data_IF_304514149413
#
_entry.id   IF_304514149413
#
_cell.length_a   1.000
_cell.length_b   1.000
_cell.length_c   1.000
_cell.angle_alpha   90.00
_cell.angle_beta   90.00
_cell.angle_gamma   90.00
#
_symmetry.space_group_name_H-M   'P 1'
#
loop_
_entity.id
_entity.type
_entity.pdbx_description
1 polymer ?
#
# COMPACT_ATOMS: atom_id res chain seq x y z
N UNK A 1 -8.52 -12.65 1.58
CA UNK A 1 -7.34 -12.03 0.86
C UNK A 1 -6.19 -11.73 1.98
N UNK A 2 -5.02 -12.01 1.72
CA UNK A 2 -3.95 -11.50 2.35
C UNK A 2 -3.88 -10.34 3.11
N UNK A 3 -4.25 -9.51 1.73
CA UNK A 3 -3.86 -7.86 1.91
C UNK A 3 -4.81 -7.77 3.20
N UNK A 4 -6.08 -7.82 3.93
CA UNK A 4 -6.67 -7.69 4.93
C UNK A 4 -5.71 -7.45 6.06
N UNK A 5 -4.64 -8.34 6.67
CA UNK A 5 -3.83 -7.92 7.17
C UNK A 5 -3.63 -6.69 7.14
N UNK A 6 -2.76 -5.89 6.44
CA UNK A 6 -2.40 -4.53 5.55
C UNK A 6 -3.28 -3.51 6.36
N UNK A 7 -4.18 -3.81 6.63
CA UNK A 7 -5.76 -3.15 6.71
C UNK A 7 -6.03 -1.72 5.59
N UNK A 8 -5.30 -1.94 4.40
CA UNK A 8 -5.97 -1.12 3.40
C UNK A 8 -7.08 -0.49 3.25
N UNK A 9 -7.13 0.37 2.95
CA UNK A 9 -8.36 0.69 2.34
C UNK A 9 -8.89 0.70 1.21
N UNK A 10 -8.10 0.54 -0.21
CA UNK A 10 -7.92 0.05 -1.48
C UNK A 10 -6.85 -0.76 -2.23
N UNK A 11 -7.58 -1.95 -2.61
CA UNK A 11 -6.13 -2.88 -3.08
C UNK A 11 -6.87 -2.61 -4.39
N UNK A 12 -5.58 -2.57 -5.18
CA UNK A 12 -5.30 -2.86 -6.78
C UNK A 12 -4.57 -3.58 -7.08
N UNK A 13 -5.04 -4.34 -8.17
CA UNK A 13 -4.24 -5.49 -9.26
C UNK A 13 -3.45 -5.31 -9.99
N UNK A 14 -2.22 -4.81 -9.91
CA UNK A 14 -1.47 -4.35 -10.78
C UNK A 14 -0.89 -4.76 -11.66
N UNK A 15 -1.00 -6.11 -11.80
CA UNK A 15 -0.35 -7.56 -12.51
C UNK A 15 1.14 -7.27 -12.52
N UNK A 16 1.91 -6.50 -11.91
CA UNK A 16 3.64 -6.16 -12.26
C UNK A 16 4.16 -7.42 -10.84
N UNK A 17 5.17 -6.44 -10.59
CA UNK A 17 5.80 -6.81 -9.49
C UNK A 17 5.37 -6.60 -8.51
N UNK A 18 5.72 -7.34 -7.27
CA UNK A 18 5.53 -6.45 -6.07
C UNK A 18 6.33 -5.04 -5.91
N UNK A 19 6.07 -4.86 -4.89
CA UNK A 19 5.85 -3.02 -4.42
C UNK A 19 6.20 -2.01 -5.61
N UNK A 20 5.97 -2.30 -6.87
CA UNK A 20 5.85 -1.08 -7.61
C UNK A 20 5.04 -0.10 -6.84
N UNK A 21 4.21 0.16 -5.89
CA UNK A 21 3.61 1.05 -5.82
C UNK A 21 4.58 1.98 -5.21
N UNK A 22 5.89 1.93 -4.67
CA UNK A 22 7.49 2.56 -4.42
C UNK A 22 7.54 3.69 -5.41
N UNK A 23 7.07 3.91 -6.67
CA UNK A 23 7.48 4.56 -7.85
C UNK A 23 6.53 5.48 -8.07
N UNK A 24 5.13 5.34 -7.42
CA UNK A 24 3.97 5.96 -6.95
C UNK A 24 4.25 7.34 -6.41
N UNK A 25 4.97 7.82 -5.85
CA UNK A 25 5.23 8.69 -5.01
C UNK A 25 5.03 9.79 -5.45
N UNK A 26 4.29 11.03 -4.90
CA UNK A 26 4.60 12.10 -5.71
C UNK A 26 3.55 12.19 -6.93
N UNK A 27 3.36 11.25 -7.67
CA UNK A 27 2.26 11.05 -8.69
C UNK A 27 0.63 10.94 -8.18
N UNK A 28 -0.36 11.37 -9.16
CA UNK A 28 -1.69 11.18 -8.67
C UNK A 28 -2.16 9.96 -9.38
N UNK A 29 -2.81 9.10 -8.75
CA UNK A 29 -3.80 7.61 -9.43
C UNK A 29 -5.22 8.06 -9.35
N UNK A 30 -5.63 7.45 -10.61
CA UNK A 30 -6.73 7.54 -10.99
C UNK A 30 -7.63 6.58 -10.31
N UNK A 31 -8.61 6.49 -9.54
CA UNK A 31 -9.28 4.82 -9.32
C UNK A 31 -10.83 5.27 -9.39
N UNK A 32 -11.35 4.87 -10.34
CA UNK A 32 -12.70 5.01 -10.72
C UNK A 32 -13.10 6.75 -10.66
N UNK A 33 -14.17 7.41 -9.95
CA UNK A 33 -14.23 8.81 -10.17
C UNK A 33 -13.19 9.81 -9.46
N UNK A 34 -12.42 9.25 -8.25
CA UNK A 34 -11.84 10.12 -7.57
C UNK A 34 -10.22 9.93 -7.74
N UNK A 35 -9.15 11.07 -7.44
CA UNK A 35 -8.07 11.49 -7.68
C UNK A 35 -7.25 11.24 -6.39
N UNK A 36 -6.34 10.54 -6.14
CA UNK A 36 -5.23 10.34 -4.98
C UNK A 36 -4.05 10.68 -5.41
N UNK A 37 -3.20 11.44 -4.58
CA UNK A 37 -2.09 11.41 -4.32
C UNK A 37 -1.21 10.64 -3.51
N UNK A 38 -0.45 10.22 -4.17
CA UNK A 38 0.55 9.29 -3.18
C UNK A 38 1.39 9.85 -2.87
N UNK A 39 1.54 9.81 -1.32
CA UNK A 39 2.04 10.71 -0.58
C UNK A 39 3.58 10.08 -0.20
N UNK A 40 3.39 8.89 0.33
CA UNK A 40 4.52 7.58 0.86
C UNK A 40 4.44 6.84 0.84
N UNK A 41 5.23 5.60 0.72
CA UNK A 41 5.39 4.13 1.25
C UNK A 41 4.83 4.43 2.58
N UNK A 42 4.04 3.14 2.83
CA UNK A 42 3.61 2.91 3.93
C UNK A 42 4.14 1.94 5.02
N UNK A 43 4.93 2.52 6.50
CA UNK A 43 6.20 1.53 7.05
C UNK A 43 5.17 0.35 8.28
N UNK A 44 5.65 -0.52 7.78
CA UNK A 44 5.03 -1.78 8.68
C UNK A 44 5.41 -2.19 9.66
N UNK A 45 4.76 -1.99 10.73
CA UNK A 45 4.96 -2.37 12.33
C UNK A 45 4.91 -3.88 12.87
N UNK A 46 4.63 -4.34 13.69
CA UNK A 46 4.38 -6.13 13.85
C UNK A 46 3.02 -6.02 13.62
N UNK A 47 2.10 -5.33 13.51
CA UNK A 47 0.88 -5.60 13.83
C UNK A 47 0.57 -6.46 12.90
N UNK A 48 0.45 -6.49 11.57
CA UNK A 48 0.22 -7.49 10.20
C UNK A 48 0.71 -8.84 10.66
N UNK A 49 1.51 -8.92 11.33
CA UNK A 49 1.96 -10.43 12.03
C UNK A 49 0.95 -10.97 13.02
N UNK A 50 0.22 -10.46 13.09
CA UNK A 50 -0.82 -10.97 14.58
C UNK A 50 -2.25 -12.04 13.50
N UNK A 51 -2.98 -12.58 14.13
CA UNK A 51 -4.08 -13.06 13.92
C UNK A 51 -4.87 -11.87 13.52
N UNK A 52 -5.66 -12.19 12.28
CA UNK A 52 -6.65 -11.19 11.46
C UNK A 52 -7.82 -12.17 10.71
N UNK A 53 -8.86 -11.99 11.57
CA UNK A 53 -10.06 -12.36 11.12
C UNK A 53 -9.56 -14.18 11.10
N UNK A 54 -9.78 -14.63 10.16
CA UNK A 54 -9.66 -16.02 9.77
C UNK A 54 -7.81 -16.41 9.31
N UNK A 55 -7.00 -15.55 9.38
CA UNK A 55 -6.30 -15.65 8.62
C UNK A 55 -5.06 -15.77 10.15
N UNK A 56 -4.57 -17.01 10.36
CA UNK A 56 -3.43 -17.33 11.67
C UNK A 56 -2.20 -16.11 12.16
N UNK A 57 -1.67 -16.17 12.83
CA UNK A 57 -0.25 -15.25 13.29
C UNK A 57 0.49 -15.89 12.13
N UNK A 58 0.83 -14.78 11.72
CA UNK A 58 2.11 -14.88 9.85
C UNK A 58 3.44 -13.95 10.48
N UNK A 59 4.30 -14.26 10.61
CA UNK A 59 5.99 -13.39 11.14
C UNK A 59 6.10 -13.09 9.40
N UNK A 60 6.01 -13.55 8.42
CA UNK A 60 6.25 -13.58 7.33
C UNK A 60 5.96 -11.94 6.69
N UNK A 61 4.94 -11.29 6.95
CA UNK A 61 4.05 -10.42 6.72
C UNK A 61 4.94 -8.80 6.95
N UNK A 62 5.85 -8.93 8.10
CA UNK A 62 6.90 -8.18 8.11
C UNK A 62 8.25 -8.42 7.79
N UNK A 63 8.84 -9.78 7.86
CA UNK A 63 9.94 -10.31 7.71
C UNK A 63 10.34 -10.68 6.14
N UNK A 64 9.33 -10.44 5.23
CA UNK A 64 9.23 -10.67 3.87
C UNK A 64 9.52 -9.04 3.47
N UNK A 65 8.66 -7.99 3.81
CA UNK A 65 8.98 -6.68 3.33
C UNK A 65 10.43 -6.04 3.88
N UNK A 66 10.62 -6.60 5.26
CA UNK A 66 12.00 -6.72 5.92
C UNK A 66 13.12 -6.76 5.26
N UNK A 67 13.32 -7.88 4.01
CA UNK A 67 13.92 -8.67 3.19
C UNK A 67 13.91 -7.88 1.93
N UNK A 68 12.83 -7.24 1.10
CA UNK A 68 12.79 -7.11 -0.33
C UNK A 68 12.31 -5.49 -0.44
N UNK A 69 11.84 -4.96 1.01
CA UNK A 69 11.32 -3.63 0.27
C UNK A 69 11.67 -2.44 1.89
N UNK A 70 13.10 -2.04 1.82
CA UNK A 70 13.97 -1.66 2.94
C UNK A 70 13.76 -0.20 2.25
N UNK A 71 12.74 0.90 1.99
CA UNK A 71 12.85 2.41 1.27
C UNK A 71 12.69 3.01 2.67
N UNK A 72 12.94 4.37 2.68
CA UNK A 72 13.26 5.45 3.60
C UNK A 72 11.39 6.25 2.97
N UNK A 73 10.61 5.98 3.99
CA UNK A 73 9.03 6.34 3.62
C UNK A 73 8.73 7.70 3.69
N UNK A 74 10.15 8.29 4.77
CA UNK A 74 9.99 10.15 4.09
C UNK A 74 10.92 10.60 5.01
N UNK A 75 11.59 11.15 4.49
CA UNK A 75 12.89 12.68 4.51
C UNK A 75 13.12 12.44 6.25
N UNK A 76 14.38 11.39 6.44
CA UNK A 76 14.95 11.43 7.61
C UNK A 76 15.14 10.68 8.44
N UNK A 77 13.56 9.46 7.92
CA UNK A 77 13.39 8.85 8.92
C UNK A 77 13.76 7.52 8.53
N UNK A 78 15.21 7.43 7.73
CA UNK A 78 15.77 6.15 7.34
C UNK A 78 15.10 5.04 6.68
N UNK A 79 15.39 3.65 6.62
CA UNK A 79 15.00 2.74 6.06
C UNK A 79 14.15 1.85 6.50
N UNK A 80 12.93 1.98 6.49
CA UNK A 80 11.94 0.88 6.60
C UNK A 80 11.14 -0.27 6.11
N UNK A 81 10.38 -0.97 6.55
CA UNK A 81 9.73 -1.95 5.80
C UNK A 81 8.51 -1.72 5.31
N UNK A 82 7.91 -1.15 4.36
CA UNK A 82 7.43 -1.05 3.65
C UNK A 82 6.13 -1.77 2.50
N UNK A 83 4.86 -1.74 2.53
CA UNK A 83 4.00 -2.25 2.08
C UNK A 83 2.84 -1.36 1.77
N UNK A 84 2.31 -1.31 0.21
CA UNK A 84 1.60 -0.08 0.41
C UNK A 84 1.89 0.90 0.28
N UNK A 85 1.12 2.06 -0.18
CA UNK A 85 1.06 3.94 -0.13
C UNK A 85 -0.01 4.74 0.93
N UNK A 86 0.54 5.33 1.41
CA UNK A 86 -0.77 6.44 1.94
C UNK A 86 -0.86 7.33 0.29
N UNK A 87 -2.39 7.48 0.31
CA UNK A 87 -2.73 8.51 -0.48
C UNK A 87 -3.82 9.70 0.35
N UNK A 88 -3.54 11.08 -0.48
CA UNK A 88 -4.40 11.89 -0.11
C UNK A 88 -5.16 11.89 -1.49
N UNK A 89 -6.86 12.20 -1.07
CA UNK A 89 -8.03 12.93 -1.49
C UNK A 89 -7.65 13.79 -2.55
N UNK A 90 -7.61 13.78 -3.81
CA UNK A 90 -6.97 15.18 -4.24
C UNK A 90 -8.78 15.63 -4.97
N UNK A 91 -9.56 14.99 -5.56
CA UNK A 91 -10.92 15.27 -6.28
C UNK A 91 -11.94 13.99 -5.68
N UNK A 92 -12.44 14.39 -4.51
CA UNK A 92 -13.54 13.28 -4.18
C UNK A 92 -14.38 12.19 -5.47
N UNK A 93 -14.44 11.16 -4.94
CA UNK A 93 -15.50 10.40 -6.48
C UNK A 93 -15.69 9.15 -5.93
N UNK A 94 -16.79 8.42 -6.07
CA UNK A 94 -16.78 6.96 -5.75
C UNK A 94 -16.04 6.17 -6.52
N UNK A 95 -15.88 5.26 -5.87
CA UNK A 95 -14.74 4.00 -6.25
C UNK A 95 -15.42 2.88 -5.58
N UNK A 96 -16.00 2.00 -6.62
CA UNK A 96 -16.41 0.89 -6.56
C UNK A 96 -15.44 -0.79 -6.78
N UNK A 97 -15.49 -1.62 -6.93
CA UNK A 97 -14.93 -2.82 -6.79
C UNK A 97 -14.88 -3.03 -8.79
N UNK A 98 -13.73 -3.32 -9.20
CA UNK A 98 -13.61 -3.47 -10.68
C UNK A 98 -13.88 -1.64 -11.40
N UNK A 99 -13.67 -0.84 -10.40
CA UNK A 99 -13.41 0.32 -11.19
C UNK A 99 -11.95 0.40 -11.75
N UNK A 100 -11.70 0.80 -13.17
CA UNK A 100 -10.33 1.40 -14.00
C UNK A 100 -9.81 2.12 -13.30
N UNK A 101 -8.01 1.94 -12.85
CA UNK A 101 -7.45 2.77 -12.21
C UNK A 101 -6.15 2.90 -13.21
N UNK A 102 -5.12 4.51 -13.19
CA UNK A 102 -4.27 4.47 -14.10
C UNK A 102 -3.33 5.60 -13.03
N UNK A 103 -2.31 5.48 -13.30
CA UNK A 103 -1.18 6.70 -12.77
C UNK A 103 -1.26 8.12 -13.70
N UNK A 104 -1.40 9.13 -13.32
CA UNK A 104 -1.04 10.25 -14.37
C UNK A 104 0.59 10.50 -13.98
#
# INVERSE_FOLDING_TARGET
>A
MEAARYRPNIVLDTGGPGFGENDWVGRDLVVGEAVLRVMAPTPRCSVPTLEHGALPRDTGALRVPARLNLVEPLPGLGPRPCAGVYAQVVTPGRVDVGDPFRLL
#
